data_IF_328430559383
#
_entry.id   IF_328430559383
#
_cell.length_a   1.000
_cell.length_b   1.000
_cell.length_c   1.000
_cell.angle_alpha   90.00
_cell.angle_beta   90.00
_cell.angle_gamma   90.00
#
_symmetry.space_group_name_H-M   'P 1'
#
loop_
_entity.id
_entity.type
_entity.pdbx_description
1 polymer ?
#
# COMPACT_ATOMS: atom_id res chain seq x y z
N UNK A 1 11.67 -14.94 -73.37
CA UNK A 1 11.32 -15.56 -71.70
C UNK A 1 12.45 -14.77 -70.96
N UNK A 2 11.81 -13.46 -70.51
CA UNK A 2 12.52 -12.68 -70.06
C UNK A 2 11.96 -12.40 -68.80
N UNK A 3 12.99 -13.04 -67.56
CA UNK A 3 12.69 -13.06 -66.20
C UNK A 3 13.19 -11.85 -65.78
N UNK A 4 11.41 -11.18 -65.43
CA UNK A 4 11.66 -10.07 -64.10
C UNK A 4 11.95 -10.33 -63.04
N UNK A 5 13.15 -9.39 -62.38
CA UNK A 5 13.48 -9.65 -61.13
C UNK A 5 12.94 -8.34 -60.57
N UNK A 6 12.73 -8.60 -59.65
CA UNK A 6 12.74 -7.47 -58.48
C UNK A 6 11.33 -7.35 -57.10
N UNK A 7 11.26 -7.08 -55.96
CA UNK A 7 12.32 -6.44 -55.24
C UNK A 7 11.82 -7.34 -53.71
N UNK A 8 13.26 -7.68 -53.32
CA UNK A 8 13.07 -8.14 -51.61
C UNK A 8 12.50 -6.75 -51.09
N UNK A 9 11.58 -7.05 -49.95
CA UNK A 9 10.84 -6.02 -49.17
C UNK A 9 12.01 -6.34 -47.88
N UNK A 10 12.46 -5.08 -47.42
CA UNK A 10 13.12 -4.61 -46.52
C UNK A 10 12.54 -4.46 -45.01
N UNK A 11 13.07 -5.03 -43.59
CA UNK A 11 11.71 -5.02 -42.51
C UNK A 11 11.89 -3.88 -41.59
N UNK A 12 11.24 -2.32 -41.93
CA UNK A 12 11.21 -1.56 -41.06
C UNK A 12 10.42 -1.87 -39.58
N UNK A 13 10.77 -2.52 -39.09
CA UNK A 13 10.23 -2.80 -37.68
C UNK A 13 11.36 -2.46 -36.40
N UNK A 14 12.01 -1.77 -36.26
CA UNK A 14 12.89 -1.52 -34.92
C UNK A 14 13.33 -0.30 -34.65
N UNK A 15 12.46 0.97 -35.00
CA UNK A 15 12.78 1.99 -34.36
C UNK A 15 11.26 2.14 -33.65
N UNK A 16 10.22 1.49 -33.72
CA UNK A 16 8.99 2.55 -32.99
C UNK A 16 9.18 1.69 -31.22
N UNK A 17 9.99 0.56 -30.92
CA UNK A 17 9.69 0.48 -30.03
C UNK A 17 10.79 1.08 -28.57
N UNK A 18 11.42 2.03 -29.12
CA UNK A 18 12.05 3.14 -28.20
C UNK A 18 11.38 4.02 -27.68
N UNK A 19 10.37 4.49 -28.21
CA UNK A 19 9.39 5.67 -28.20
C UNK A 19 8.22 5.91 -26.78
N UNK A 20 7.82 4.46 -26.36
CA UNK A 20 7.40 4.33 -25.87
C UNK A 20 7.89 3.87 -24.16
N UNK A 21 8.87 4.18 -23.40
CA UNK A 21 9.42 3.79 -22.69
C UNK A 21 10.24 5.01 -21.53
N UNK A 22 9.56 6.63 -22.08
CA UNK A 22 9.82 7.28 -21.20
C UNK A 22 9.39 7.30 -19.34
N UNK A 23 10.49 6.84 -18.53
CA UNK A 23 10.05 7.02 -17.11
C UNK A 23 10.03 8.33 -17.15
N UNK A 24 9.03 8.86 -16.46
CA UNK A 24 8.36 9.90 -15.98
C UNK A 24 9.36 10.92 -14.67
N UNK A 25 10.04 11.73 -15.14
CA UNK A 25 11.09 12.53 -14.70
C UNK A 25 10.95 12.66 -13.33
N UNK A 26 11.78 12.96 -12.60
CA UNK A 26 11.79 12.96 -11.02
C UNK A 26 10.92 14.14 -10.41
N UNK A 27 11.25 15.29 -11.92
CA UNK A 27 10.36 16.47 -11.57
C UNK A 27 8.97 16.24 -12.03
N UNK A 28 8.41 15.55 -13.06
CA UNK A 28 7.04 15.42 -12.93
C UNK A 28 7.05 14.56 -11.85
N UNK A 29 7.37 13.39 -10.86
CA UNK A 29 7.04 12.95 -9.96
C UNK A 29 6.71 13.87 -8.67
N UNK A 30 7.58 14.79 -8.70
CA UNK A 30 7.46 16.14 -7.47
C UNK A 30 6.55 16.92 -7.93
N UNK A 31 6.19 17.28 -8.82
CA UNK A 31 5.29 18.20 -9.41
C UNK A 31 3.64 17.36 -8.93
N UNK A 32 3.60 15.89 -9.45
CA UNK A 32 2.56 15.75 -9.32
C UNK A 32 2.06 15.19 -7.97
N UNK A 33 3.04 15.16 -7.38
CA UNK A 33 3.32 15.27 -5.47
C UNK A 33 2.95 16.46 -4.58
N UNK A 34 3.47 17.48 -5.72
CA UNK A 34 3.12 18.62 -4.56
C UNK A 34 1.46 19.57 -4.88
N UNK A 35 0.98 19.06 -6.30
CA UNK A 35 -0.27 19.30 -6.70
C UNK A 35 -1.62 18.27 -6.06
N UNK A 36 -0.63 17.08 -5.17
CA UNK A 36 -1.84 15.69 -5.00
C UNK A 36 -1.68 16.72 -3.04
N UNK A 37 -0.79 17.13 -2.46
CA UNK A 37 -0.88 17.59 -1.28
C UNK A 37 -1.37 19.54 -1.37
N UNK A 38 -1.27 19.98 -2.61
CA UNK A 38 -2.08 21.10 -2.80
C UNK A 38 -3.57 20.81 -2.69
N UNK A 39 -4.38 19.98 -3.38
CA UNK A 39 -5.09 19.11 -3.04
C UNK A 39 -5.69 18.79 -1.87
N UNK A 40 -4.58 18.83 -1.23
CA UNK A 40 -5.10 18.16 0.42
C UNK A 40 -5.33 19.77 1.32
N UNK A 41 -4.69 20.52 0.81
CA UNK A 41 -4.72 22.03 1.59
C UNK A 41 -6.13 22.79 1.37
N UNK A 42 -6.92 22.53 0.42
CA UNK A 42 -7.51 23.72 -0.52
C UNK A 42 -9.31 22.87 0.08
N UNK A 43 -9.01 21.73 0.77
CA UNK A 43 -10.27 21.17 1.68
C UNK A 43 -10.80 22.24 2.57
N UNK A 44 -11.27 23.19 2.03
CA UNK A 44 -12.05 23.63 3.51
C UNK A 44 -12.96 23.26 4.40
N UNK A 45 -12.03 22.70 5.29
CA UNK A 45 -12.94 21.97 6.53
C UNK A 45 -13.28 23.75 6.96
N UNK A 46 -14.98 23.14 7.08
CA UNK A 46 -15.56 24.19 7.86
C UNK A 46 -15.49 23.64 9.16
N UNK A 47 -15.24 24.93 10.48
CA UNK A 47 -15.33 24.95 11.68
C UNK A 47 -16.03 23.70 12.68
N UNK A 48 -16.51 23.03 12.26
CA UNK A 48 -17.50 21.90 12.88
C UNK A 48 -17.63 20.71 12.47
N UNK A 49 -16.34 19.96 12.22
CA UNK A 49 -15.90 19.04 12.01
C UNK A 49 -15.76 18.08 13.57
N UNK A 50 -16.57 17.20 13.81
CA UNK A 50 -16.45 16.87 15.44
C UNK A 50 -15.30 15.40 15.06
N UNK A 51 -14.23 15.38 15.53
CA UNK A 51 -13.32 14.76 15.47
C UNK A 51 -13.27 13.39 16.71
N UNK A 52 -14.57 12.82 16.74
CA UNK A 52 -15.17 11.89 17.68
C UNK A 52 -13.86 11.18 18.65
N UNK A 53 -12.33 11.14 18.30
CA UNK A 53 -11.54 10.70 19.30
C UNK A 53 -10.67 11.62 19.20
N UNK A 54 -10.33 12.70 18.78
CA UNK A 54 -9.72 14.06 18.47
C UNK A 54 -9.07 14.10 17.06
N UNK A 55 -8.31 14.74 16.89
CA UNK A 55 -7.37 15.20 15.60
C UNK A 55 -6.77 14.38 15.58
N UNK A 56 -6.13 14.02 16.14
CA UNK A 56 -4.32 13.18 16.07
C UNK A 56 -4.84 11.81 16.92
N UNK A 57 -5.42 11.20 16.83
CA UNK A 57 -5.45 10.08 17.94
C UNK A 57 -4.47 8.84 17.70
N UNK A 58 -4.40 8.15 19.00
CA UNK A 58 -3.56 7.10 18.91
C UNK A 58 -4.29 5.80 17.82
N UNK A 59 -2.94 5.08 18.01
CA UNK A 59 -3.29 3.74 16.87
C UNK A 59 -4.06 2.99 17.87
N UNK A 60 -4.38 2.56 18.67
CA UNK A 60 -5.14 1.63 20.22
C UNK A 60 -6.02 2.30 20.18
N UNK A 61 -6.55 3.56 20.17
CA UNK A 61 -7.77 4.68 20.62
C UNK A 61 -8.75 4.40 18.58
N UNK A 62 -7.71 4.33 17.65
CA UNK A 62 -8.30 4.02 16.36
C UNK A 62 -8.38 2.62 16.34
N UNK A 63 -7.78 1.84 16.86
CA UNK A 63 -8.24 0.10 16.58
C UNK A 63 -9.30 0.13 17.50
N UNK A 64 -9.75 0.66 18.65
CA UNK A 64 -10.83 0.26 18.91
C UNK A 64 -11.90 0.91 18.50
N UNK A 65 -12.11 2.09 18.46
CA UNK A 65 -13.58 2.86 17.18
C UNK A 65 -13.56 2.06 16.25
N UNK A 66 -12.38 1.85 15.29
CA UNK A 66 -13.23 0.59 14.27
C UNK A 66 -13.66 -0.57 14.59
N UNK A 67 -13.52 -1.32 15.58
CA UNK A 67 -14.00 -2.43 16.41
C UNK A 67 -15.42 -1.98 16.57
N UNK A 68 -15.81 -0.84 17.55
CA UNK A 68 -16.50 -0.86 18.55
C UNK A 68 -17.76 0.18 17.87
N UNK A 69 -17.47 1.29 16.65
CA UNK A 69 -18.36 2.44 16.50
C UNK A 69 -18.21 2.91 14.80
N UNK A 70 -16.98 1.58 13.87
CA UNK A 70 -16.33 2.50 12.78
C UNK A 70 -17.17 3.79 11.74
N UNK A 71 -18.48 3.72 11.73
CA UNK A 71 -19.17 4.41 11.17
C UNK A 71 -19.20 5.71 11.94
N UNK A 72 -18.93 6.20 13.44
CA UNK A 72 -18.66 7.57 14.02
C UNK A 72 -17.60 8.28 12.91
N UNK A 73 -16.44 7.90 13.08
CA UNK A 73 -15.44 8.14 12.57
C UNK A 73 -15.29 8.23 10.85
N UNK A 74 -16.33 8.27 10.05
CA UNK A 74 -16.58 8.53 8.73
C UNK A 74 -17.49 9.35 8.07
N UNK A 75 -16.46 11.03 7.99
CA UNK A 75 -17.55 11.94 7.55
C UNK A 75 -18.75 11.56 6.19
N UNK A 76 -19.88 12.20 6.68
CA UNK A 76 -20.96 11.53 5.88
C UNK A 76 -20.53 12.44 4.35
N UNK A 77 -20.51 11.54 3.41
CA UNK A 77 -20.47 12.42 1.58
C UNK A 77 -21.00 13.78 1.54
N UNK A 78 -20.26 14.69 1.26
CA UNK A 78 -20.98 16.24 1.45
C UNK A 78 -21.12 15.98 -0.27
N UNK A 79 -22.72 16.17 -0.96
CA UNK A 79 -22.49 15.91 -2.02
C UNK A 79 -22.29 16.85 -2.85
N UNK A 80 -22.06 17.02 -4.04
CA UNK A 80 -21.17 17.90 -4.96
C UNK A 80 -22.61 17.93 -6.26
N UNK A 81 -22.72 19.16 -6.53
CA UNK A 81 -23.34 19.66 -8.02
C UNK A 81 -22.91 19.26 -8.93
N UNK A 82 -21.65 19.98 -9.12
CA UNK A 82 -20.50 19.61 -10.05
C UNK A 82 -20.44 18.70 -10.68
N UNK A 83 -20.62 17.28 -9.99
CA UNK A 83 -20.21 15.97 -10.26
C UNK A 83 -21.20 15.34 -11.14
N UNK A 84 -22.39 16.46 -11.26
CA UNK A 84 -23.76 16.38 -12.80
C UNK A 84 -23.08 16.34 -13.42
N UNK A 85 -22.44 17.82 -13.74
CA UNK A 85 -22.02 18.27 -14.87
C UNK A 85 -21.48 17.54 -16.20
N UNK A 86 -21.18 16.15 -15.96
CA UNK A 86 -21.09 15.71 -17.37
C UNK A 86 -22.03 14.21 -17.59
N UNK A 87 -22.65 14.34 -18.69
CA UNK A 87 -23.68 13.40 -18.34
C UNK A 87 -23.06 11.76 -18.66
N UNK A 88 -21.91 12.21 -19.82
CA UNK A 88 -21.39 10.52 -20.42
C UNK A 88 -20.76 10.11 -18.71
N UNK A 89 -19.74 10.98 -18.34
CA UNK A 89 -19.24 10.08 -17.18
C UNK A 89 -20.13 9.83 -15.79
N UNK A 90 -21.55 10.21 -15.52
CA UNK A 90 -22.55 9.60 -15.29
C UNK A 90 -22.94 8.78 -15.19
N UNK A 91 -23.51 8.64 -17.08
CA UNK A 91 -24.17 7.38 -16.96
C UNK A 91 -22.85 6.05 -16.91
N UNK A 92 -21.86 6.24 -17.08
CA UNK A 92 -21.12 5.43 -17.04
C UNK A 92 -20.57 5.54 -15.34
N UNK A 93 -20.64 6.12 -15.01
CA UNK A 93 -20.55 5.72 -13.24
C UNK A 93 -21.76 5.02 -12.81
N UNK A 94 -22.89 5.25 -13.13
CA UNK A 94 -24.04 4.58 -12.53
C UNK A 94 -24.14 2.87 -13.16
N UNK A 95 -23.29 3.17 -14.57
CA UNK A 95 -24.13 1.92 -15.12
C UNK A 95 -22.62 0.82 -14.34
N UNK A 96 -21.60 1.39 -14.17
CA UNK A 96 -20.43 1.01 -13.24
C UNK A 96 -20.81 -0.06 -12.28
N UNK A 97 -21.70 1.00 -11.45
CA UNK A 97 -21.66 0.73 -9.98
C UNK A 97 -22.56 -0.27 -10.20
N UNK A 98 -24.18 -0.46 -11.28
CA UNK A 98 -25.02 -1.07 -11.05
C UNK A 98 -24.03 -2.58 -11.27
N UNK A 99 -23.40 -2.53 -12.49
CA UNK A 99 -22.57 -3.69 -12.53
C UNK A 99 -21.74 -4.38 -11.79
N UNK A 100 -20.89 -3.60 -10.96
CA UNK A 100 -20.26 -4.30 -10.11
C UNK A 100 -20.65 -4.73 -8.87
N UNK A 101 -21.81 -4.28 -8.62
CA UNK A 101 -23.04 -4.82 -7.38
C UNK A 101 -23.47 -6.00 -8.04
N UNK A 102 -24.08 -6.01 -9.54
CA UNK A 102 -24.58 -7.17 -9.60
C UNK A 102 -23.52 -8.49 -9.88
N UNK A 103 -22.06 -8.05 -10.51
CA UNK A 103 -20.89 -8.94 -9.87
C UNK A 103 -20.87 -9.60 -8.54
N UNK A 104 -20.74 -8.54 -8.13
CA UNK A 104 -20.30 -8.72 -6.35
C UNK A 104 -21.71 -9.65 -5.89
N UNK A 105 -22.77 -9.70 -6.28
CA UNK A 105 -23.54 -10.51 -5.20
C UNK A 105 -23.65 -12.22 -5.80
N UNK A 106 -23.00 -13.14 -6.08
CA UNK A 106 -23.01 -13.98 -6.19
C UNK A 106 -24.48 -14.75 -6.26
N UNK A 107 -25.02 -14.73 -5.26
CA UNK A 107 -26.42 -15.47 -5.06
C UNK A 107 -27.51 -14.50 -4.65
N UNK A 108 -27.49 -13.24 -6.16
CA UNK A 108 -28.54 -12.40 -6.19
C UNK A 108 -29.67 -13.16 -6.56
N UNK A 109 -29.47 -14.24 -7.18
CA UNK A 109 -30.78 -15.18 -7.45
C UNK A 109 -31.20 -16.03 -6.83
N UNK A 110 -30.36 -16.08 -5.30
CA UNK A 110 -31.31 -16.55 -4.45
C UNK A 110 -31.68 -16.25 -3.32
N UNK A 111 -31.05 -15.02 -2.76
CA UNK A 111 -31.40 -13.86 -1.59
C UNK A 111 -32.40 -12.88 -2.43
N UNK A 112 -33.42 -12.86 -1.45
CA UNK A 112 -34.72 -12.01 -1.78
C UNK A 112 -34.11 -9.89 -1.82
N UNK A 113 -32.63 -10.26 -1.69
CA UNK A 113 -32.00 -8.65 -2.12
C UNK A 113 -31.61 -8.40 -3.20
N UNK A 114 -32.15 -7.90 -4.01
CA UNK A 114 -31.81 -7.23 -5.40
C UNK A 114 -30.44 -6.47 -5.03
N UNK A 115 -29.34 -6.33 -6.14
CA UNK A 115 -28.64 -5.71 -6.36
C UNK A 115 -29.36 -3.75 -6.22
N UNK A 116 -28.52 -3.07 -5.64
CA UNK A 116 -28.95 -1.95 -6.07
C UNK A 116 -28.82 -1.57 -6.98
N UNK A 117 -29.64 -0.70 -7.86
CA UNK A 117 -29.98 -0.32 -9.29
C UNK A 117 -30.05 1.43 -8.86
N UNK A 118 -28.74 2.11 -8.35
CA UNK A 118 -28.90 3.20 -8.73
C UNK A 118 -29.38 4.03 -10.41
N UNK A 119 -30.07 4.89 -9.94
CA UNK A 119 -30.44 5.33 -11.37
C UNK A 119 -30.05 6.89 -11.43
N UNK A 120 -29.64 7.69 -10.15
CA UNK A 120 -28.58 9.03 -10.56
C UNK A 120 -27.36 8.84 -9.69
N UNK A 121 -26.13 9.87 -10.12
CA UNK A 121 -24.42 9.76 -9.25
C UNK A 121 -25.06 9.63 -8.07
N UNK A 122 -25.75 10.54 -7.25
CA UNK A 122 -25.99 10.53 -5.70
C UNK A 122 -26.43 8.84 -5.55
N UNK A 123 -27.33 8.49 -5.90
CA UNK A 123 -27.52 7.27 -5.53
C UNK A 123 -25.95 6.23 -5.74
N UNK A 124 -25.15 6.71 -6.94
CA UNK A 124 -24.51 5.83 -7.11
C UNK A 124 -23.60 5.77 -6.02
N UNK A 125 -23.19 7.16 -5.72
CA UNK A 125 -22.18 7.06 -4.43
C UNK A 125 -22.80 6.98 -3.15
N UNK A 126 -23.54 7.18 -2.79
CA UNK A 126 -24.38 6.81 -1.58
C UNK A 126 -24.27 5.53 -1.12
N UNK A 127 -24.38 4.02 -2.49
CA UNK A 127 -24.18 2.97 -2.58
C UNK A 127 -22.64 2.26 -2.02
N UNK A 128 -22.01 3.41 -2.37
CA UNK A 128 -20.58 2.92 -2.11
C UNK A 128 -20.06 3.72 -0.68
N UNK A 129 -21.09 3.92 0.18
CA UNK A 129 -20.58 4.96 1.21
C UNK A 129 -20.26 3.45 2.37
N UNK A 130 -19.67 3.38 3.30
CA UNK A 130 -19.48 2.47 4.41
C UNK A 130 -20.35 1.38 4.41
N UNK A 131 -21.78 2.30 5.45
CA UNK A 131 -22.62 1.68 5.35
C UNK A 131 -23.57 0.69 4.45
N UNK A 132 -23.31 1.08 3.61
CA UNK A 132 -24.00 0.21 2.55
C UNK A 132 -23.09 -0.62 2.20
N UNK A 133 -22.29 -0.55 1.88
CA UNK A 133 -21.01 -1.48 1.67
C UNK A 133 -20.71 -2.31 2.26
N UNK A 134 -20.52 -1.80 3.56
CA UNK A 134 -20.69 -2.94 4.98
C UNK A 134 -22.16 -4.13 4.85
N UNK A 135 -22.97 -3.26 4.62
CA UNK A 135 -24.29 -4.32 4.73
C UNK A 135 -24.61 -5.03 3.49
N UNK A 136 -23.85 -4.61 2.09
CA UNK A 136 -24.27 -5.78 1.57
C UNK A 136 -22.78 -6.57 0.59
N UNK A 137 -21.94 -6.26 1.16
CA UNK A 137 -20.50 -7.08 0.59
C UNK A 137 -20.95 -8.48 1.67
N UNK A 138 -20.76 -9.72 1.17
CA UNK A 138 -20.41 -10.76 1.64
C UNK A 138 -19.31 -11.92 1.20
N UNK A 139 -19.50 -11.59 -0.27
CA UNK A 139 -18.44 -11.95 -1.08
C UNK A 139 -18.25 -12.16 -2.57
N UNK A 140 -17.00 -12.25 -3.34
CA UNK A 140 -17.15 -11.24 -4.70
C UNK A 140 -16.27 -11.49 -5.60
N UNK A 141 -16.70 -11.36 -7.28
CA UNK A 141 -16.02 -11.12 -8.63
C UNK A 141 -16.72 -10.15 -9.57
N UNK A 142 -15.85 -10.52 -10.69
CA UNK A 142 -15.40 -9.12 -11.91
C UNK A 142 -16.49 -8.45 -12.85
N UNK A 143 -16.40 -7.84 -13.42
CA UNK A 143 -17.24 -6.51 -14.55
C UNK A 143 -16.17 -6.22 -15.55
N UNK A 144 -16.47 -6.96 -16.55
CA UNK A 144 -15.90 -6.56 -18.07
C UNK A 144 -16.08 -5.12 -19.45
N UNK A 145 -17.01 -4.05 -18.70
CA UNK A 145 -17.36 -3.08 -19.56
C UNK A 145 -16.70 -2.36 -19.70
N UNK A 146 -15.66 -1.71 -18.66
CA UNK A 146 -14.91 -0.34 -18.60
C UNK A 146 -13.77 -0.58 -19.87
N UNK A 147 -13.60 -1.93 -20.22
CA UNK A 147 -12.46 -2.27 -21.14
C UNK A 147 -13.01 -1.74 -22.62
N UNK A 148 -14.53 -2.15 -22.57
CA UNK A 148 -14.88 -2.26 -24.30
C UNK A 148 -15.06 -0.62 -24.54
N UNK A 149 -15.83 0.03 -23.39
CA UNK A 149 -15.99 1.71 -23.96
C UNK A 149 -14.20 2.18 -24.11
N UNK A 150 -13.26 2.12 -23.42
CA UNK A 150 -12.37 2.52 -23.09
C UNK A 150 -11.33 2.21 -24.51
N UNK A 151 -11.97 0.82 -25.43
CA UNK A 151 -11.51 0.35 -26.31
C UNK A 151 -12.05 1.53 -27.40
N UNK A 152 -13.15 1.95 -27.84
CA UNK A 152 -14.12 2.41 -28.74
C UNK A 152 -13.52 3.94 -28.73
N UNK A 153 -12.58 4.76 -27.54
CA UNK A 153 -12.93 5.92 -26.93
C UNK A 153 -11.48 6.20 -27.64
N UNK A 154 -11.57 8.03 -28.35
CA UNK A 154 -10.07 8.32 -29.05
C UNK A 154 -9.07 8.62 -27.69
N UNK A 155 -8.10 9.15 -28.38
CA UNK A 155 -7.31 9.60 -27.31
C UNK A 155 -7.08 10.80 -26.46
N UNK A 156 -7.79 11.79 -27.27
CA UNK A 156 -8.39 12.85 -26.17
C UNK A 156 -9.52 12.65 -25.27
N UNK A 157 -10.92 11.90 -25.75
CA UNK A 157 -11.60 11.60 -25.02
C UNK A 157 -11.47 10.46 -23.84
N UNK A 158 -10.07 9.79 -23.96
CA UNK A 158 -9.62 8.91 -22.94
C UNK A 158 -8.39 9.88 -21.83
N UNK A 159 -8.49 10.80 -22.18
CA UNK A 159 -7.59 11.62 -21.12
C UNK A 159 -9.07 12.15 -20.89
N UNK A 160 -9.72 12.85 -21.09
CA UNK A 160 -11.05 13.28 -20.30
C UNK A 160 -11.95 12.82 -19.37
N UNK A 161 -12.19 11.71 -20.22
CA UNK A 161 -12.63 10.28 -19.11
C UNK A 161 -11.97 9.51 -18.03
N UNK A 162 -10.44 9.77 -17.96
CA UNK A 162 -9.47 9.25 -17.18
C UNK A 162 -9.45 10.31 -15.89
N UNK A 163 -9.31 11.55 -16.36
CA UNK A 163 -9.57 12.97 -15.27
C UNK A 163 -11.16 12.80 -14.60
N UNK A 164 -12.51 12.83 -15.08
CA UNK A 164 -13.53 12.38 -14.51
C UNK A 164 -13.68 10.95 -13.94
N UNK A 165 -13.38 10.11 -14.32
CA UNK A 165 -13.37 8.82 -13.58
C UNK A 165 -12.52 9.14 -12.28
N UNK A 166 -10.90 9.88 -12.28
CA UNK A 166 -9.77 10.01 -11.08
C UNK A 166 -10.56 10.69 -9.78
N UNK A 167 -11.76 11.63 -10.99
CA UNK A 167 -12.80 12.75 -9.45
C UNK A 167 -13.71 11.77 -8.90
N UNK A 168 -14.37 10.75 -9.65
CA UNK A 168 -15.33 10.13 -9.25
C UNK A 168 -14.95 9.25 -8.41
N UNK A 169 -13.85 8.73 -8.59
CA UNK A 169 -13.17 7.33 -7.69
C UNK A 169 -12.69 8.12 -6.41
N UNK A 170 -12.23 9.33 -6.49
CA UNK A 170 -11.53 10.12 -5.19
C UNK A 170 -12.71 10.78 -4.51
N UNK A 171 -14.20 10.54 -4.82
CA UNK A 171 -15.43 10.58 -3.81
C UNK A 171 -15.45 9.04 -2.88
N UNK A 172 -15.11 7.80 -3.83
CA UNK A 172 -15.63 6.94 -2.51
C UNK A 172 -14.60 6.27 -1.95
N UNK A 173 -15.22 5.93 -0.09
CA UNK A 173 -14.94 5.60 0.43
C UNK A 173 -14.03 4.95 0.29
N UNK A 174 -14.70 3.49 0.22
CA UNK A 174 -13.85 2.27 -0.42
C UNK A 174 -13.70 1.94 -1.74
N UNK A 175 -12.53 1.19 -2.25
CA UNK A 175 -12.41 0.47 -3.42
C UNK A 175 -11.50 -0.62 -2.92
N UNK A 176 -12.36 -1.43 -3.72
CA UNK A 176 -11.19 -2.93 -3.60
C UNK A 176 -9.86 -2.86 -4.21
N UNK A 177 -8.59 -3.30 -2.97
CA UNK A 177 -7.20 -3.25 -4.11
C UNK A 177 -7.04 -4.51 -5.01
N UNK A 178 -7.53 -3.54 -6.31
CA UNK A 178 -7.03 -4.43 -7.56
C UNK A 178 -5.58 -4.51 -8.16
N UNK A 179 -5.42 -5.45 -8.36
CA UNK A 179 -3.85 -5.56 -8.80
C UNK A 179 -4.02 -5.43 -10.34
N UNK A 180 -3.03 -4.55 -11.15
CA UNK A 180 -3.37 -4.88 -12.50
C UNK A 180 -2.88 -6.30 -13.21
N UNK A 181 -3.29 -6.07 -14.28
CA UNK A 181 -3.02 -7.22 -15.34
C UNK A 181 -1.82 -7.03 -16.33
N UNK A 182 -0.72 -7.78 -15.78
CA UNK A 182 0.54 -7.21 -17.31
C UNK A 182 0.45 -8.61 -18.06
N UNK A 183 1.07 -8.76 -19.11
CA UNK A 183 1.47 -9.97 -20.35
C UNK A 183 1.36 -11.10 -19.05
N UNK A 184 2.16 -11.35 -18.47
CA UNK A 184 2.60 -12.36 -17.70
C UNK A 184 1.40 -12.73 -16.68
N UNK A 185 1.10 -12.08 -16.15
CA UNK A 185 -0.32 -12.22 -14.92
C UNK A 185 -1.66 -12.04 -15.36
N UNK A 186 -2.70 -11.92 -14.88
CA UNK A 186 -4.21 -11.72 -15.31
C UNK A 186 -4.05 -11.00 -13.82
N UNK A 187 -4.65 -10.19 -14.27
CA UNK A 187 -5.20 -8.88 -13.20
C UNK A 187 -6.32 -9.48 -12.13
N UNK A 188 -6.01 -9.18 -10.84
CA UNK A 188 -6.76 -9.24 -9.56
C UNK A 188 -7.82 -8.22 -9.33
N UNK A 189 -8.99 -7.90 -9.25
CA UNK A 189 -9.73 -7.14 -9.41
C UNK A 189 -9.74 -7.19 -7.11
N UNK A 190 -9.11 -8.38 -6.53
CA UNK A 190 -9.40 -8.13 -4.81
C UNK A 190 -7.97 -8.53 -4.84
N UNK A 191 -7.33 -8.40 -4.17
CA UNK A 191 -6.54 -9.28 -3.23
C UNK A 191 -7.29 -9.74 -2.01
N UNK A 192 -7.29 -11.03 -1.56
CA UNK A 192 -7.43 -11.51 -0.18
C UNK A 192 -6.62 -11.17 1.16
N UNK A 193 -6.92 -10.65 2.56
CA UNK A 193 -5.99 -10.16 3.57
C UNK A 193 -5.35 -11.92 3.70
N UNK A 194 -4.07 -11.71 4.09
CA UNK A 194 -3.44 -13.28 4.09
C UNK A 194 -3.68 -13.41 5.36
N UNK A 195 -4.10 -12.84 6.41
CA UNK A 195 -4.74 -13.15 7.76
C UNK A 195 -6.42 -13.11 7.97
N UNK A 196 -6.90 -13.37 6.77
CA UNK A 196 -8.45 -14.05 7.62
C UNK A 196 -8.86 -13.60 5.74
N UNK A 197 -9.99 -14.82 5.67
CA UNK A 197 -10.48 -15.04 4.37
C UNK A 197 -11.40 -13.62 3.86
N UNK A 198 -11.11 -12.24 4.19
CA UNK A 198 -11.70 -10.99 3.89
C UNK A 198 -11.05 -10.19 2.71
N UNK A 199 -11.94 -9.96 1.80
CA UNK A 199 -11.23 -8.86 0.99
C UNK A 199 -10.39 -7.44 1.09
N UNK A 200 -9.35 -7.42 0.93
CA UNK A 200 -9.00 -6.24 1.26
C UNK A 200 -9.28 -4.91 0.36
N UNK A 201 -10.14 -3.80 1.34
CA UNK A 201 -10.40 -2.56 0.32
C UNK A 201 -9.39 -1.41 0.98
N UNK A 202 -9.08 -0.95 0.06
CA UNK A 202 -8.31 0.61 0.21
C UNK A 202 -9.18 1.57 0.70
N UNK A 203 -9.42 2.03 1.23
CA UNK A 203 -10.17 3.29 2.00
C UNK A 203 -9.86 4.94 1.79
N UNK A 204 -10.64 5.47 1.21
CA UNK A 204 -9.93 6.85 1.03
C UNK A 204 -9.67 8.02 2.78
N UNK A 205 -8.50 7.89 2.66
CA UNK A 205 -8.14 8.53 4.19
C UNK A 205 -9.10 9.43 4.77
N UNK A 206 -9.44 10.97 3.31
CA UNK A 206 -9.94 12.22 2.82
C UNK A 206 -11.58 11.62 3.75
N UNK A 207 -11.74 10.62 3.82
CA UNK A 207 -13.31 10.52 4.30
C UNK A 207 -12.97 10.05 5.59
N UNK A 208 -11.98 10.01 6.24
CA UNK A 208 -12.44 9.58 8.19
C UNK A 208 -11.95 10.85 8.61
N UNK A 209 -12.47 11.12 9.77
CA UNK A 209 -12.56 12.35 10.24
C UNK A 209 -11.19 12.30 11.48
N UNK A 210 -10.01 11.98 10.79
CA UNK A 210 -8.87 11.65 11.33
C UNK A 210 -7.65 12.88 10.26
N UNK A 211 -6.89 13.75 10.97
CA UNK A 211 -5.92 14.95 10.58
C UNK A 211 -4.42 13.45 10.34
N UNK A 212 -4.23 13.13 11.63
CA UNK A 212 -3.34 12.64 11.62
C UNK A 212 -2.95 11.12 12.73
N UNK A 213 -1.97 10.35 13.25
CA UNK A 213 -1.44 9.46 14.07
C UNK A 213 -0.82 10.16 14.91
N UNK A 214 -1.13 10.42 16.14
CA UNK A 214 0.07 10.79 17.05
C UNK A 214 0.45 9.59 16.99
N UNK A 215 1.85 10.52 16.83
CA UNK A 215 3.05 9.14 17.35
C UNK A 215 2.80 8.92 18.72
N UNK A 216 2.44 7.69 19.50
CA UNK A 216 2.84 7.31 20.85
C UNK A 216 3.87 7.74 20.58
N UNK A 217 4.48 8.78 21.52
CA UNK A 217 6.00 8.57 22.03
C UNK A 217 6.14 7.11 22.87
N UNK A 218 6.80 6.22 21.65
CA UNK A 218 7.02 4.63 22.27
C UNK A 218 7.86 5.27 23.62
N UNK A 219 7.21 4.88 24.57
CA UNK A 219 7.19 4.85 26.27
C UNK A 219 8.76 4.65 26.20
N UNK A 220 9.24 5.94 26.17
CA UNK A 220 11.00 6.27 26.63
C UNK A 220 11.40 4.90 26.28
N UNK A 221 11.35 4.47 25.72
CA UNK A 221 12.17 2.62 25.20
C UNK A 221 13.21 2.88 26.60
N UNK A 222 13.36 1.98 27.79
CA UNK A 222 14.06 1.93 29.14
C UNK A 222 15.39 1.70 28.14
N UNK A 223 15.95 2.81 28.50
CA UNK A 223 17.20 3.08 27.74
C UNK A 223 17.91 2.12 27.09
N UNK A 224 17.68 1.76 26.01
CA UNK A 224 18.23 0.47 25.48
C UNK A 224 19.49 0.38 25.30
N UNK A 225 19.84 -0.61 26.38
CA UNK A 225 21.65 -0.33 26.65
C UNK A 225 21.76 -1.13 25.48
N UNK A 226 22.58 -0.88 24.40
CA UNK A 226 23.20 -1.10 23.42
C UNK A 226 24.51 -1.56 23.84
N UNK A 227 24.76 -2.44 24.78
CA UNK A 227 26.19 -2.89 24.47
C UNK A 227 26.32 -3.75 23.44
N UNK A 228 27.33 -3.91 23.02
CA UNK A 228 27.60 -5.10 21.98
C UNK A 228 27.41 -6.32 22.88
N UNK A 229 27.68 -7.66 22.31
CA UNK A 229 27.53 -8.74 23.24
C UNK A 229 28.61 -8.68 24.46
N UNK A 230 30.30 -8.68 23.52
CA UNK A 230 31.23 -8.43 24.92
C UNK A 230 30.79 -7.51 25.99
N UNK A 231 30.33 -6.62 26.00
CA UNK A 231 29.89 -6.03 27.23
C UNK A 231 28.87 -6.34 28.04
N UNK A 232 28.26 -7.05 26.99
CA UNK A 232 26.87 -7.57 27.82
C UNK A 232 27.42 -8.82 28.68
N UNK A 233 28.51 -9.46 28.36
CA UNK A 233 28.88 -10.69 28.91
C UNK A 233 29.99 -10.02 30.02
N UNK A 234 30.73 -9.03 30.30
CA UNK A 234 31.67 -8.69 30.87
C UNK A 234 30.98 -8.00 32.37
N UNK A 235 29.70 -7.54 31.79
CA UNK A 235 28.74 -7.11 32.92
C UNK A 235 27.78 -8.10 33.81
N UNK A 236 27.81 -9.14 33.21
CA UNK A 236 26.67 -10.20 33.60
C UNK A 236 27.99 -11.26 34.40
N UNK A 237 29.38 -11.27 34.56
CA UNK A 237 30.46 -11.68 35.33
C UNK A 237 30.95 -10.79 36.46
N UNK A 238 31.10 -9.33 36.12
CA UNK A 238 31.08 -8.45 37.04
C UNK A 238 30.10 -9.03 38.05
N UNK A 239 28.60 -8.70 37.72
CA UNK A 239 27.22 -9.17 38.89
C UNK A 239 27.77 -10.41 39.31
N UNK A 240 28.13 -11.42 38.65
CA UNK A 240 27.83 -12.94 39.20
C UNK A 240 29.27 -12.85 40.45
N UNK A 241 29.71 -12.41 40.26
CA UNK A 241 31.06 -12.40 40.98
C UNK A 241 31.28 -11.35 41.75
N UNK A 242 30.54 -10.55 41.79
CA UNK A 242 30.37 -9.47 42.73
C UNK A 242 31.65 -8.37 42.78
N UNK A 243 32.16 -8.20 41.25
CA UNK A 243 33.50 -7.43 41.01
C UNK A 243 33.35 -6.14 40.26
N UNK A 244 33.99 -5.15 40.47
CA UNK A 244 33.83 -4.19 39.84
C UNK A 244 34.00 -4.39 38.04
N UNK A 245 33.19 -3.23 37.26
CA UNK A 245 33.10 -3.68 35.93
C UNK A 245 34.53 -3.59 35.37
N UNK A 246 35.28 -3.05 35.77
CA UNK A 246 36.85 -2.41 35.58
C UNK A 246 37.83 -3.83 36.10
N UNK A 247 37.44 -5.14 36.91
CA UNK A 247 38.51 -5.69 37.40
C UNK A 247 38.20 -6.98 36.56
N UNK A 248 36.45 -7.13 36.06
CA UNK A 248 35.97 -7.90 35.02
C UNK A 248 37.33 -7.80 34.07
N UNK A 249 36.77 -6.77 33.27
CA UNK A 249 37.54 -6.25 32.04
C UNK A 249 39.15 -6.44 32.19
N UNK A 250 39.77 -6.36 33.20
CA UNK A 250 41.33 -6.76 33.39
C UNK A 250 41.34 -8.13 34.01
N UNK A 251 40.30 -8.75 34.14
CA UNK A 251 40.65 -10.42 34.53
C UNK A 251 40.50 -11.08 33.29
N UNK A 252 39.56 -10.38 31.94
CA UNK A 252 39.46 -10.80 30.65
C UNK A 252 40.71 -10.16 30.04
N UNK A 253 41.33 -9.54 30.05
CA UNK A 253 42.65 -9.07 29.01
C UNK A 253 43.18 -9.72 29.83
N UNK A 254 44.17 -10.48 30.94
CA UNK A 254 44.70 -11.19 31.65
C UNK A 254 44.82 -12.86 31.33
N UNK A 255 43.62 -12.88 31.12
CA UNK A 255 42.90 -14.76 30.78
C UNK A 255 43.63 -14.61 29.01
N UNK A 256 43.30 -13.56 28.14
CA UNK A 256 43.66 -13.73 27.14
C UNK A 256 45.14 -13.62 26.56
N UNK A 257 45.60 -12.60 27.42
CA UNK A 257 47.28 -12.68 27.52
C UNK A 257 47.87 -13.91 27.96
N UNK A 258 47.25 -14.58 28.75
CA UNK A 258 47.91 -15.96 29.56
C UNK A 258 47.37 -17.16 28.16
N UNK A 259 46.56 -16.99 27.68
CA UNK A 259 46.18 -18.08 26.76
C UNK A 259 46.80 -18.13 25.69
N UNK A 260 47.23 -16.78 25.06
CA UNK A 260 47.95 -16.18 24.00
C UNK A 260 49.15 -16.71 24.31
N UNK A 261 50.22 -16.54 25.83
CA UNK A 261 51.00 -16.98 25.92
C UNK A 261 51.93 -18.82 25.77
N UNK A 262 50.40 -19.68 26.65
CA UNK A 262 50.22 -20.57 26.22
C UNK A 262 50.42 -21.10 24.57
N UNK A 263 49.82 -20.78 23.90
CA UNK A 263 49.42 -20.99 22.55
C UNK A 263 51.34 -20.86 21.99
N UNK A 264 51.64 -19.80 22.50
CA UNK A 264 53.15 -19.53 21.11
C UNK A 264 54.14 -20.96 22.13
N UNK A 265 54.07 -20.90 23.30
CA UNK A 265 54.69 -22.54 24.04
C UNK A 265 54.33 -23.66 22.99
N UNK A 266 52.93 -23.92 23.00
CA UNK A 266 52.59 -25.32 22.60
C UNK A 266 52.86 -25.13 20.79
N UNK A 267 52.97 -24.14 20.04
CA UNK A 267 53.92 -23.99 18.75
C UNK A 267 55.12 -23.91 18.38
N UNK A 268 55.91 -24.15 19.60
CA UNK A 268 57.17 -24.73 19.39
C UNK A 268 57.45 -25.80 18.90
N UNK A 269 57.40 -26.30 17.38
CA UNK A 269 57.52 -27.65 16.76
C UNK A 269 59.11 -28.02 17.18
N UNK A 270 59.17 -29.26 17.96
CA UNK A 270 60.29 -29.95 17.75
C UNK A 270 61.34 -30.08 16.38
N UNK A 271 62.67 -29.11 16.09
CA UNK A 271 63.24 -29.05 15.49
C UNK A 271 63.33 -30.75 14.35
N UNK A 272 63.38 -30.76 13.32
CA UNK A 272 63.68 -32.08 13.10
C UNK A 272 64.77 -32.80 13.25
N UNK A 273 64.58 -34.15 14.27
CA UNK A 273 66.13 -35.12 14.52
C UNK A 273 66.78 -35.09 13.57
N UNK A 274 68.03 -34.94 13.16
CA UNK A 274 68.94 -35.48 12.50
C UNK A 274 69.31 -36.69 12.29
N UNK A 275 68.89 -37.73 11.74
CA UNK A 275 69.46 -39.00 11.93
C UNK A 275 70.62 -39.25 11.85
N UNK A 276 71.54 -39.81 12.82
CA UNK A 276 72.62 -40.47 12.58
C UNK A 276 73.06 -41.77 11.67
N UNK A 277 74.31 -40.81 10.63
CA UNK A 277 74.44 -42.00 9.99
C UNK A 277 75.72 -42.97 10.47
#
# INVERSE_FOLDING_TARGET
MDREGSPTAEPLETKEKELLSVEPTQRAKNEMKDEWEKGLEEGEGTEDEDFPIGEEPTWKELEYMIRKAPMTMIRVPKWREDLNSDAMASDIFISFTRDYWVSMLQNFLSEEKYPPAPKTVQEAIEVWSVGEVQRRIKQVIFASKYHEIYRKTNDAGRKLLGIKLKQLLGHLQRLPEATKSTESTRGHLWTYGGLGNGIRMLTNPKLYKIRGLRNEKLFERAATITGGWKEIRVRLLAADKGISLEDSRKGQKMKRARDRRSAKSKNKRQPPQRKKS
#
